data_IF_448106407900
#
_entry.id   IF_448106407900
#
_cell.length_a   1.000
_cell.length_b   1.000
_cell.length_c   1.000
_cell.angle_alpha   90.00
_cell.angle_beta   90.00
_cell.angle_gamma   90.00
#
_symmetry.space_group_name_H-M   'P 1'
#
loop_
_entity.id
_entity.type
_entity.pdbx_description
1 polymer ?
#
# COMPACT_ATOMS: atom_id res chain seq x y z
N UNK A 1 -8.49 -16.36 18.13
CA UNK A 1 -8.14 -15.79 17.61
C UNK A 1 -9.43 -14.86 17.25
N UNK A 2 -10.32 -13.98 17.59
CA UNK A 2 -11.53 -13.29 16.82
C UNK A 2 -11.27 -12.98 16.02
N UNK A 3 -12.43 -13.89 15.29
CA UNK A 3 -12.77 -13.69 13.63
C UNK A 3 -12.70 -12.17 13.06
N UNK A 4 -12.15 -11.81 12.63
CA UNK A 4 -11.87 -10.23 11.55
C UNK A 4 -12.77 -10.91 10.38
N UNK A 5 -14.04 -10.16 10.28
CA UNK A 5 -15.37 -10.05 9.19
C UNK A 5 -14.47 -9.47 8.11
N UNK A 6 -13.98 -8.07 8.14
CA UNK A 6 -13.21 -7.68 6.78
C UNK A 6 -11.97 -7.18 6.21
N UNK A 7 -11.01 -8.01 7.59
CA UNK A 7 -9.82 -8.49 7.02
C UNK A 7 -9.63 -9.83 7.27
N UNK A 8 -8.65 -10.22 5.86
CA UNK A 8 -8.45 -11.37 5.72
C UNK A 8 -6.60 -10.93 6.03
N UNK A 9 -6.08 -12.16 7.09
CA UNK A 9 -4.62 -11.68 7.46
C UNK A 9 -4.27 -13.66 7.05
N UNK A 10 -3.43 -13.88 5.87
CA UNK A 10 -3.09 -14.80 5.32
C UNK A 10 -1.39 -15.10 5.68
N UNK A 11 -0.75 -15.92 6.16
CA UNK A 11 0.58 -15.92 6.50
C UNK A 11 1.19 -16.57 5.59
N UNK A 12 1.82 -16.20 4.54
CA UNK A 12 2.99 -17.39 4.01
C UNK A 12 4.19 -17.03 3.96
N UNK A 13 5.11 -18.06 5.26
CA UNK A 13 6.11 -18.18 5.44
C UNK A 13 6.37 -17.12 6.27
N UNK A 14 7.80 -15.88 5.78
CA UNK A 14 7.93 -14.60 5.96
C UNK A 14 7.07 -13.72 6.10
N UNK A 15 5.89 -13.64 4.94
CA UNK A 15 5.19 -12.68 4.14
C UNK A 15 3.95 -13.01 4.95
N UNK A 16 3.31 -12.00 5.52
CA UNK A 16 1.86 -11.67 5.34
C UNK A 16 1.11 -10.91 4.45
N UNK A 17 0.09 -11.88 3.96
CA UNK A 17 -1.26 -11.18 2.86
C UNK A 17 -2.14 -10.31 3.78
N UNK A 18 -2.48 -9.20 3.95
CA UNK A 18 -3.30 -8.29 4.52
C UNK A 18 -4.57 -7.89 3.37
N UNK A 19 -5.53 -8.52 3.45
CA UNK A 19 -6.86 -8.50 2.27
C UNK A 19 -8.14 -7.58 2.93
N UNK A 20 -8.34 -6.77 2.45
CA UNK A 20 -9.94 -5.86 2.86
C UNK A 20 -10.66 -6.51 2.49
N UNK A 21 -11.22 -7.34 2.63
CA UNK A 21 -12.68 -7.85 2.19
C UNK A 21 -13.74 -7.44 2.50
N UNK A 22 -14.46 -5.83 1.89
CA UNK A 22 -15.57 -5.56 1.48
C UNK A 22 -16.09 -5.24 0.20
N UNK A 23 -16.36 -6.01 -0.57
CA UNK A 23 -16.61 -6.42 -1.80
C UNK A 23 -17.67 -5.54 -2.27
N UNK A 24 -18.88 -5.44 -1.43
CA UNK A 24 -19.95 -4.89 -1.64
C UNK A 24 -20.09 -3.59 -1.92
N UNK A 25 -19.47 -2.84 -0.77
CA UNK A 25 -18.56 -1.59 -1.08
C UNK A 25 -17.08 -1.25 -1.31
N UNK A 26 -16.83 -1.82 -2.55
CA UNK A 26 -15.74 -1.74 -3.22
C UNK A 26 -14.57 -1.45 -1.80
N UNK A 27 -14.61 -2.30 -1.17
CA UNK A 27 -13.24 -2.05 -0.18
C UNK A 27 -13.40 -0.91 0.48
N UNK A 28 -14.17 -0.33 0.76
CA UNK A 28 -14.51 1.10 1.63
C UNK A 28 -14.57 1.05 2.82
N UNK A 29 -13.54 2.09 3.82
CA UNK A 29 -13.81 1.37 5.05
C UNK A 29 -14.65 2.30 6.27
N UNK A 30 -15.03 1.45 6.64
CA UNK A 30 -16.05 2.19 7.93
C UNK A 30 -15.12 1.93 8.73
N UNK A 31 -15.89 2.48 10.78
CA UNK A 31 -15.32 2.05 12.36
C UNK A 31 -14.79 0.70 11.78
N UNK A 32 -15.87 -0.31 11.46
CA UNK A 32 -15.23 -1.67 11.91
C UNK A 32 -13.92 -2.18 10.97
N UNK A 33 -13.72 -1.95 9.92
CA UNK A 33 -12.75 -1.79 9.05
C UNK A 33 -11.24 -1.55 9.24
N UNK A 34 -11.47 0.02 9.49
CA UNK A 34 -10.50 0.69 10.69
C UNK A 34 -9.54 -0.07 11.67
N UNK A 35 -10.90 -0.67 12.46
CA UNK A 35 -10.69 -1.25 13.71
C UNK A 35 -9.63 -2.82 13.95
N UNK A 36 -10.52 -3.51 12.57
CA UNK A 36 -10.02 -4.85 12.20
C UNK A 36 -8.37 -4.87 11.07
N UNK A 37 -8.52 -3.80 10.75
CA UNK A 37 -6.96 -3.26 10.15
C UNK A 37 -6.02 -2.88 11.45
N UNK A 38 -6.08 -2.08 12.07
CA UNK A 38 -5.70 -2.24 13.25
C UNK A 38 -5.07 -3.28 13.58
N UNK A 39 -5.92 -3.72 14.11
CA UNK A 39 -5.81 -5.07 15.12
C UNK A 39 -4.85 -6.07 13.99
N UNK A 40 -5.24 -6.35 12.40
CA UNK A 40 -4.05 -7.13 11.75
C UNK A 40 -2.56 -6.93 12.14
N UNK A 41 -2.85 -5.37 11.80
CA UNK A 41 -1.30 -4.30 11.72
C UNK A 41 -0.43 -4.71 13.48
N UNK A 42 -1.21 -5.03 14.47
CA UNK A 42 -0.60 -5.58 15.78
C UNK A 42 -0.31 -6.62 15.84
N UNK A 43 -1.00 -7.74 15.49
CA UNK A 43 -0.61 -9.22 15.05
C UNK A 43 0.10 -8.85 14.27
N UNK A 44 0.55 -8.59 12.99
CA UNK A 44 1.98 -8.11 12.63
C UNK A 44 3.00 -7.75 12.68
N UNK A 45 2.88 -7.12 13.69
CA UNK A 45 3.73 -5.98 14.73
C UNK A 45 4.74 -7.00 15.57
N UNK A 46 3.41 -7.77 16.47
CA UNK A 46 4.03 -8.85 17.25
C UNK A 46 4.44 -10.32 16.99
N UNK A 47 4.53 -10.25 15.55
CA UNK A 47 5.08 -11.71 15.16
C UNK A 47 6.60 -11.98 14.06
N UNK A 48 7.32 -12.41 15.23
CA UNK A 48 9.02 -11.65 14.64
C UNK A 48 9.08 -13.13 13.37
N UNK A 49 8.36 -13.79 12.71
CA UNK A 49 8.47 -14.68 12.23
C UNK A 49 8.18 -14.06 10.51
N UNK A 50 7.35 -12.30 10.39
CA UNK A 50 6.69 -11.71 9.65
C UNK A 50 7.87 -10.54 9.23
N UNK A 51 8.27 -10.63 7.89
CA UNK A 51 9.35 -9.98 7.50
C UNK A 51 8.60 -8.48 6.56
N UNK A 52 7.78 -9.11 6.13
CA UNK A 52 7.60 -8.32 4.64
C UNK A 52 5.71 -8.81 5.01
N UNK A 53 5.18 -7.53 4.71
CA UNK A 53 3.55 -7.01 4.83
C UNK A 53 3.16 -6.80 2.65
N UNK A 54 2.13 -7.52 2.47
CA UNK A 54 1.55 -6.72 1.14
C UNK A 54 0.40 -6.62 1.35
N UNK A 55 -0.41 -5.80 1.61
CA UNK A 55 -1.93 -4.84 1.16
C UNK A 55 -2.27 -5.47 0.19
N UNK A 56 -3.74 -5.58 0.35
CA UNK A 56 -4.64 -5.76 -0.69
C UNK A 56 -5.78 -5.81 -0.79
N UNK A 57 -6.92 -5.19 -1.89
CA UNK A 57 -8.21 -5.39 -2.01
C UNK A 57 -8.62 -6.75 -2.47
N UNK A 58 -10.09 -7.68 -1.18
CA UNK A 58 -10.58 -8.34 -2.19
C UNK A 58 -11.57 -8.29 -3.45
N UNK A 59 -11.28 -9.37 -4.15
CA UNK A 59 -12.11 -9.36 -5.53
C UNK A 59 -11.67 -8.58 -6.69
N UNK A 60 -11.96 -8.17 -7.66
CA UNK A 60 -11.77 -7.95 -8.96
C UNK A 60 -11.70 -6.17 -9.21
N UNK A 61 -12.38 -5.43 -8.37
CA UNK A 61 -12.33 -3.90 -8.48
C UNK A 61 -12.07 -3.16 -7.82
N UNK A 62 -11.73 -3.11 -6.64
CA UNK A 62 -10.88 -2.13 -5.60
C UNK A 62 -9.61 -2.89 -4.81
N UNK A 63 -8.97 -2.04 -4.40
CA UNK A 63 -8.03 -1.99 -3.88
C UNK A 63 -8.61 -1.41 -2.57
N UNK A 64 -9.46 -0.29 -2.05
CA UNK A 64 -9.92 0.41 -1.43
C UNK A 64 -10.27 1.82 -2.21
N UNK A 65 -12.11 1.54 -1.41
CA UNK A 65 -12.32 2.99 -2.46
C UNK A 65 -12.51 4.25 -1.54
N UNK A 66 -11.75 4.17 -0.30
CA UNK A 66 -11.85 5.11 0.61
C UNK A 66 -12.87 4.72 1.77
N UNK A 67 -13.14 6.20 2.26
CA UNK A 67 -14.15 6.36 3.06
C UNK A 67 -15.65 5.53 3.09
N UNK A 68 -16.23 5.42 3.84
CA UNK A 68 -17.42 5.09 3.34
C UNK A 68 -18.47 6.22 3.29
N UNK A 69 -18.73 6.86 2.64
CA UNK A 69 -19.78 7.44 2.69
C UNK A 69 -20.93 7.77 3.25
N UNK A 70 -21.63 6.20 2.83
CA UNK A 70 -23.24 6.26 3.90
C UNK A 70 -23.12 6.28 5.24
N UNK A 71 -22.07 5.96 6.32
CA UNK A 71 -21.55 6.30 7.51
C UNK A 71 -21.18 7.61 7.25
N UNK A 72 -20.32 8.78 6.46
CA UNK A 72 -20.32 9.94 6.99
C UNK A 72 -21.55 10.73 6.51
N UNK A 73 -22.52 10.49 5.72
CA UNK A 73 -23.29 11.87 5.64
C UNK A 73 -23.88 11.80 6.28
N UNK A 74 -23.66 11.32 7.37
CA UNK A 74 -25.02 11.81 8.69
C UNK A 74 -24.20 11.67 9.92
N UNK A 75 -22.98 12.24 9.96
CA UNK A 75 -22.51 12.32 11.23
C UNK A 75 -21.71 13.49 11.86
N UNK A 76 -21.91 14.27 12.52
CA UNK A 76 -21.62 15.39 13.14
C UNK A 76 -19.69 15.94 13.19
N UNK A 77 -19.13 16.87 13.51
CA UNK A 77 -17.97 17.48 13.40
C UNK A 77 -17.28 16.47 14.31
N UNK A 78 -17.65 16.57 15.73
CA UNK A 78 -16.82 15.83 16.48
C UNK A 78 -16.58 14.04 16.04
N UNK A 79 -17.89 13.98 15.78
CA UNK A 79 -17.90 12.41 14.87
C UNK A 79 -16.39 11.96 14.05
N UNK A 80 -16.61 12.98 13.09
CA UNK A 80 -16.18 13.50 11.17
C UNK A 80 -14.45 13.19 12.16
N UNK A 81 -14.20 14.35 13.20
CA UNK A 81 -12.80 14.15 13.61
C UNK A 81 -12.30 12.85 14.24
N UNK A 82 -13.19 11.90 15.28
CA UNK A 82 -12.83 10.77 15.40
C UNK A 82 -12.83 9.84 14.66
N UNK A 83 -13.36 9.92 13.43
CA UNK A 83 -13.47 9.19 12.58
C UNK A 83 -12.30 9.56 11.07
N UNK A 84 -11.77 10.42 11.17
CA UNK A 84 -10.70 11.02 10.75
C UNK A 84 -9.45 10.41 11.15
N UNK A 85 -8.91 10.64 12.86
CA UNK A 85 -8.25 10.08 13.83
C UNK A 85 -8.23 8.92 13.64
N UNK A 86 -9.60 7.87 13.84
CA UNK A 86 -8.87 6.63 13.99
C UNK A 86 -8.23 6.15 12.87
N UNK A 87 -8.77 6.42 11.56
CA UNK A 87 -8.27 5.87 10.49
C UNK A 87 -6.46 6.47 9.53
N UNK A 88 -6.34 7.89 10.22
CA UNK A 88 -5.20 8.13 10.54
C UNK A 88 -4.37 7.63 11.09
N UNK A 89 -4.58 6.71 12.44
CA UNK A 89 -4.11 6.12 13.55
C UNK A 89 -3.70 4.99 12.78
N UNK A 90 -4.13 4.11 12.11
CA UNK A 90 -3.94 2.59 11.54
C UNK A 90 -2.77 3.20 10.68
N UNK A 91 -3.76 4.42 9.36
CA UNK A 91 -2.54 4.63 8.37
C UNK A 91 -1.01 4.66 8.83
N UNK A 92 -0.66 6.08 9.97
CA UNK A 92 0.59 5.98 10.39
C UNK A 92 1.04 4.74 11.26
N UNK A 93 0.17 3.53 11.97
CA UNK A 93 0.69 2.48 12.26
C UNK A 93 1.51 1.74 11.01
N UNK A 94 0.82 1.65 10.02
CA UNK A 94 1.12 1.09 9.00
C UNK A 94 2.86 1.55 8.01
N UNK A 95 3.08 2.92 7.99
CA UNK A 95 3.85 3.82 7.66
C UNK A 95 5.07 3.72 8.76
N UNK A 96 4.61 3.43 9.85
CA UNK A 96 5.64 3.13 11.42
C UNK A 96 5.72 1.60 11.26
N UNK A 97 5.46 0.62 10.68
CA UNK A 97 5.45 -0.70 10.82
C UNK A 97 6.81 -0.82 10.49
N UNK A 98 7.83 -1.85 11.46
CA UNK A 98 9.34 -1.93 11.26
C UNK A 98 10.02 -2.74 10.23
N UNK A 99 8.76 -3.66 9.17
CA UNK A 99 8.10 -4.50 8.62
C UNK A 99 7.73 -3.52 7.17
N UNK A 100 8.91 -4.11 5.76
CA UNK A 100 8.49 -3.37 4.64
C UNK A 100 6.87 -3.80 4.65
N UNK A 101 6.37 -2.71 3.59
CA UNK A 101 4.94 -2.75 3.50
C UNK A 101 4.53 -2.83 2.18
N UNK A 102 3.84 -3.62 1.20
CA UNK A 102 3.98 -3.47 0.04
C UNK A 102 2.28 -3.36 -0.90
N UNK A 103 1.50 -2.19 -0.82
CA UNK A 103 0.02 -1.74 -1.84
C UNK A 103 0.51 -2.20 -2.75
N UNK A 104 -0.67 -3.77 -3.22
CA UNK A 104 -0.54 -4.15 -4.07
C UNK A 104 -2.05 -3.89 -4.69
N UNK A 105 -2.13 -2.70 -5.38
CA UNK A 105 -3.04 -1.85 -5.62
C UNK A 105 -4.14 -2.62 -7.23
N UNK A 106 -4.96 -3.23 -6.95
CA UNK A 106 -5.43 -3.97 -7.49
C UNK A 106 -6.90 -3.36 -8.53
N UNK A 107 -6.79 -2.35 -8.11
CA UNK A 107 -8.18 -1.56 -8.88
C UNK A 107 -8.72 -0.42 -8.30
N UNK A 108 -9.63 0.24 -8.23
CA UNK A 108 -9.54 1.91 -7.30
C UNK A 108 -9.13 2.33 -5.89
N UNK A 109 -8.08 2.50 -5.99
CA UNK A 109 -7.27 3.16 -4.76
C UNK A 109 -7.62 4.68 -4.59
N UNK A 110 -8.85 5.09 -4.17
CA UNK A 110 -9.21 6.61 -3.73
C UNK A 110 -9.83 7.03 -2.39
N UNK A 111 -9.42 8.46 -2.55
CA UNK A 111 -9.51 8.89 -0.85
C UNK A 111 -8.52 8.68 -0.15
N UNK A 112 -9.25 7.60 0.88
CA UNK A 112 -8.64 7.11 2.02
C UNK A 112 -7.61 5.57 1.27
N UNK A 113 -8.86 5.18 0.14
CA UNK A 113 -7.57 4.27 -0.48
C UNK A 113 -6.57 4.49 -0.97
N UNK A 114 -6.43 5.44 -1.39
CA UNK A 114 -5.01 5.96 -1.97
C UNK A 114 -4.07 6.54 -0.68
N UNK A 115 -4.59 6.91 0.34
CA UNK A 115 -4.11 7.56 1.49
C UNK A 115 -3.16 6.51 2.39
N UNK A 116 -4.35 5.38 2.31
CA UNK A 116 -3.84 3.74 2.82
C UNK A 116 -2.70 2.86 1.94
N UNK A 117 -2.58 3.11 0.57
CA UNK A 117 -1.76 3.20 -0.54
C UNK A 117 -0.18 4.16 -0.37
N UNK A 118 -0.71 5.31 -0.07
CA UNK A 118 0.88 5.92 0.08
C UNK A 118 1.89 6.06 1.90
N UNK A 119 0.96 5.19 2.33
CA UNK A 119 1.17 4.76 3.39
C UNK A 119 2.21 3.72 3.56
N UNK A 120 1.64 2.81 2.54
CA UNK A 120 2.87 1.76 2.33
C UNK A 120 3.86 2.33 1.49
N UNK A 121 5.51 1.42 1.96
CA UNK A 121 6.48 1.42 1.19
C UNK A 121 6.72 1.38 -0.09
N UNK A 122 6.13 0.33 -0.06
CA UNK A 122 6.13 0.52 -2.06
C UNK A 122 5.18 0.51 -2.77
N UNK A 123 4.38 0.56 -3.84
CA UNK A 123 3.24 0.42 -4.54
C UNK A 123 2.76 0.14 -6.01
N UNK A 124 2.23 -1.53 -5.41
CA UNK A 124 2.76 -2.09 -7.41
C UNK A 124 1.50 -1.76 -7.79
N UNK A 125 0.87 -1.09 -9.05
CA UNK A 125 -0.27 -1.33 -9.10
C UNK A 125 -0.63 -2.22 -10.66
N UNK A 126 -2.01 -2.98 -10.75
CA UNK A 126 -2.30 -3.37 -12.27
C UNK A 126 -2.88 -1.97 -13.18
N UNK A 127 -2.70 -2.66 -14.14
CA UNK A 127 -2.79 -1.30 -15.21
C UNK A 127 -4.42 -1.00 -15.23
N UNK A 128 -5.20 -2.00 -15.07
CA UNK A 128 -6.23 -1.32 -14.66
C UNK A 128 -7.33 0.21 -13.60
N UNK A 129 -6.08 -0.59 -12.31
CA UNK A 129 -6.22 0.65 -11.17
C UNK A 129 -6.65 2.06 -11.39
N UNK A 130 -7.59 2.66 -10.77
CA UNK A 130 -7.44 4.14 -10.87
C UNK A 130 -7.08 4.60 -9.71
N UNK A 131 -6.42 5.90 -9.59
CA UNK A 131 -5.76 5.95 -8.37
C UNK A 131 -6.09 7.73 -8.00
N UNK A 132 -6.77 8.25 -7.19
CA UNK A 132 -6.91 9.64 -6.97
C UNK A 132 -7.71 10.03 -5.35
N UNK A 133 -8.03 11.43 -5.35
CA UNK A 133 -7.96 12.21 -4.13
C UNK A 133 -9.64 13.05 -4.50
N UNK A 134 -10.75 12.24 -4.69
CA UNK A 134 -12.24 13.11 -5.13
C UNK A 134 -12.97 13.65 -4.27
N UNK A 135 -12.21 13.44 -2.97
CA UNK A 135 -12.64 14.20 -2.06
C UNK A 135 -13.26 15.29 -2.14
N UNK A 136 -13.13 16.45 -2.47
CA UNK A 136 -13.51 18.21 -2.97
C UNK A 136 -14.91 17.23 -3.67
N UNK A 137 -14.93 16.30 -4.80
CA UNK A 137 -16.31 16.36 -5.04
C UNK A 137 -17.61 16.26 -4.54
N UNK A 138 -17.34 15.74 -3.10
CA UNK A 138 -18.38 15.11 -1.91
C UNK A 138 -17.99 16.39 -1.15
N UNK A 139 -17.43 17.82 -1.36
CA UNK A 139 -17.53 18.82 -0.32
C UNK A 139 -16.86 18.64 0.88
N UNK A 140 -15.39 17.85 0.83
CA UNK A 140 -14.38 17.76 2.05
C UNK A 140 -13.27 17.64 1.19
N UNK A 141 -12.27 17.62 2.42
CA UNK A 141 -10.97 17.57 1.95
C UNK A 141 -10.31 16.26 2.27
N UNK A 142 -9.08 15.88 1.09
CA UNK A 142 -8.81 14.33 1.96
C UNK A 142 -8.05 14.46 3.55
N UNK A 143 -8.80 13.77 4.38
CA UNK A 143 -8.87 13.76 5.39
C UNK A 143 -8.10 12.61 6.50
N UNK A 144 -7.22 11.52 5.62
CA UNK A 144 -6.42 10.22 6.29
C UNK A 144 -4.85 10.96 6.33
N UNK A 145 -4.22 11.88 5.55
CA UNK A 145 -3.21 12.20 5.53
C UNK A 145 -2.53 12.20 3.85
N UNK A 146 -3.91 12.58 2.96
CA UNK A 146 -3.53 12.19 1.93
C UNK A 146 -2.85 13.79 0.96
N UNK A 147 -3.04 15.12 1.69
CA UNK A 147 -2.75 16.51 2.09
C UNK A 147 -1.60 16.31 1.76
N UNK A 148 -0.65 15.58 3.09
CA UNK A 148 0.23 15.53 3.57
C UNK A 148 1.48 14.68 2.80
N UNK A 149 0.60 13.22 2.20
CA UNK A 149 2.27 12.34 1.97
C UNK A 149 1.58 12.41 0.52
N UNK A 150 0.46 13.13 -0.39
CA UNK A 150 0.99 13.08 -1.83
C UNK A 150 1.96 14.41 -2.24
N UNK A 151 1.46 15.76 -1.54
CA UNK A 151 2.60 16.60 -1.83
C UNK A 151 4.32 15.97 -1.98
N UNK A 152 4.53 15.04 -0.93
CA UNK A 152 5.44 14.56 -0.50
C UNK A 152 6.23 13.54 -1.88
N UNK A 153 5.33 12.98 -1.87
CA UNK A 153 5.48 12.10 -3.61
C UNK A 153 6.05 12.84 -4.66
N UNK A 154 4.80 13.19 -5.24
CA UNK A 154 4.58 13.96 -6.45
C UNK A 154 4.71 15.36 -6.54
N UNK A 155 5.44 16.36 -5.48
CA UNK A 155 5.38 17.27 -5.35
C UNK A 155 4.08 18.52 -5.62
N UNK A 156 4.57 19.41 -4.73
CA UNK A 156 3.03 20.30 -4.51
C UNK A 156 2.28 21.11 -5.33
N UNK A 157 2.72 21.05 -6.42
CA UNK A 157 1.81 21.36 -7.99
C UNK A 157 0.98 20.75 -8.13
N UNK A 158 1.55 19.31 -8.42
CA UNK A 158 0.33 17.68 -8.90
C UNK A 158 -0.17 17.18 -7.52
N UNK A 159 0.08 17.52 -6.66
CA UNK A 159 -0.67 17.05 -5.30
C UNK A 159 -1.95 18.06 -5.44
N UNK A 160 -1.58 19.42 -5.59
CA UNK A 160 -3.04 20.66 -5.59
C UNK A 160 -3.34 20.66 -6.61
N UNK A 161 -3.19 19.63 -7.86
CA UNK A 161 -3.95 19.62 -9.75
C UNK A 161 -4.54 18.00 -9.45
N UNK A 162 -3.99 17.26 -8.72
CA UNK A 162 -4.83 15.86 -7.74
C UNK A 162 -6.55 16.32 -7.27
N UNK A 163 -5.99 17.14 -6.57
CA UNK A 163 -6.69 17.16 -5.17
C UNK A 163 -8.10 18.20 -5.43
N UNK A 164 -7.41 19.15 -6.05
CA UNK A 164 -8.47 20.11 -6.30
C UNK A 164 -9.00 19.94 -7.38
N UNK A 165 -9.05 19.16 -8.54
CA UNK A 165 -9.90 18.79 -9.25
C UNK A 165 -10.78 17.66 -9.28
N UNK A 166 -10.20 16.49 -7.99
CA UNK A 166 -10.37 15.23 -7.35
C UNK A 166 -10.78 14.32 -8.68
N UNK A 167 -10.09 14.39 -9.61
CA UNK A 167 -9.95 13.53 -11.14
C UNK A 167 -9.26 12.42 -10.51
N UNK A 168 -9.26 11.14 -11.14
CA UNK A 168 -8.77 10.02 -10.90
C UNK A 168 -7.73 9.61 -12.06
N UNK A 169 -6.49 9.18 -11.84
CA UNK A 169 -5.65 8.97 -12.96
C UNK A 169 -5.25 7.57 -13.02
N UNK A 170 -4.73 7.17 -14.23
CA UNK A 170 -4.44 5.89 -14.11
C UNK A 170 -3.44 5.54 -13.66
N UNK A 171 -2.89 3.70 -13.76
CA UNK A 171 -1.77 3.45 -12.86
C UNK A 171 -0.58 3.56 -13.41
N UNK A 172 -0.41 3.53 -15.30
CA UNK A 172 0.77 4.47 -16.00
C UNK A 172 0.72 6.34 -15.46
N UNK A 173 0.09 6.58 -15.65
CA UNK A 173 0.16 8.65 -15.27
C UNK A 173 0.56 8.37 -13.70
N UNK A 174 0.16 7.83 -12.58
CA UNK A 174 0.42 7.46 -11.52
C UNK A 174 2.42 7.16 -11.38
N UNK A 175 2.48 6.11 -11.70
CA UNK A 175 4.05 5.83 -12.48
C UNK A 175 4.78 7.12 -12.57
N UNK A 176 4.38 7.62 -14.09
CA UNK A 176 4.77 8.90 -14.55
C UNK A 176 5.19 9.47 -13.66
N UNK A 177 4.48 10.34 -12.57
CA UNK A 177 4.65 10.95 -11.64
C UNK A 177 5.21 10.50 -10.26
N UNK A 178 5.79 9.50 -10.08
CA UNK A 178 6.57 8.46 -9.11
C UNK A 178 5.59 8.24 -8.07
N UNK A 179 4.31 8.54 -7.95
CA UNK A 179 3.23 7.54 -7.02
C UNK A 179 3.03 6.18 -7.15
N UNK A 180 3.48 5.50 -8.09
CA UNK A 180 3.40 4.33 -8.18
C UNK A 180 5.03 3.90 -8.69
N UNK A 181 5.42 2.74 -7.73
CA UNK A 181 6.95 2.44 -8.25
C UNK A 181 6.77 1.66 -9.53
N UNK A 182 5.70 0.56 -9.57
CA UNK A 182 5.53 -0.32 -10.78
C UNK A 182 3.62 -0.16 -11.36
N UNK A 183 3.89 -0.68 -12.70
CA UNK A 183 2.44 -1.63 -13.07
C UNK A 183 2.65 -2.72 -13.51
N UNK A 184 1.63 -3.85 -13.41
CA UNK A 184 1.64 -5.15 -13.83
C UNK A 184 0.63 -4.64 -15.13
N UNK A 185 0.75 -5.16 -16.32
CA UNK A 185 0.04 -5.33 -17.30
C UNK A 185 -0.25 -6.70 -17.87
N UNK A 186 -1.06 -6.94 -18.90
CA UNK A 186 -1.38 -7.80 -19.34
C UNK A 186 -1.10 -7.69 -21.03
N UNK A 187 -0.33 -9.01 -21.48
CA UNK A 187 0.20 -8.92 -22.76
C UNK A 187 -0.39 -10.43 -23.38
N UNK A 188 0.38 -10.26 -24.40
CA UNK A 188 -0.27 -11.34 -25.46
C UNK A 188 -0.35 -12.90 -25.01
N UNK A 189 0.78 -12.89 -24.41
CA UNK A 189 1.13 -14.69 -23.24
C UNK A 189 0.03 -14.67 -22.61
N UNK A 190 -0.79 -13.78 -21.98
CA UNK A 190 -1.62 -13.65 -21.01
C UNK A 190 -3.19 -14.46 -21.20
N UNK A 191 -2.75 -15.44 -22.98
CA UNK A 191 -4.29 -15.74 -23.14
C UNK A 191 -5.76 -14.90 -23.32
N UNK A 192 -5.41 -13.98 -23.28
CA UNK A 192 -6.77 -12.89 -22.83
C UNK A 192 -8.04 -13.21 -23.82
N UNK A 193 -9.13 -13.35 -23.00
CA UNK A 193 -10.53 -13.02 -23.58
C UNK A 193 -10.44 -12.68 -24.74
N UNK A 194 -10.61 -13.05 -26.20
CA UNK A 194 -11.66 -12.21 -27.46
C UNK A 194 -12.16 -10.75 -27.21
N UNK A 195 -11.84 -9.97 -27.73
CA UNK A 195 -12.15 -8.43 -27.68
C UNK A 195 -14.23 -8.66 -28.23
N UNK A 196 -14.59 -8.11 -27.65
CA UNK A 196 -16.01 -7.70 -27.67
C UNK A 196 -16.63 -6.91 -27.31
N UNK A 197 -17.31 -6.36 -28.78
CA UNK A 197 -18.00 -4.83 -28.57
C UNK A 197 -19.40 -5.03 -29.37
N UNK A 198 -20.35 -3.98 -28.22
CA UNK A 198 -21.62 -4.03 -28.57
C UNK A 198 -22.56 -5.08 -28.15
N UNK A 199 -22.07 -5.47 -26.93
CA UNK A 199 -22.43 -6.31 -26.13
C UNK A 199 -22.51 -5.87 -24.70
N UNK A 200 -22.41 -5.43 -23.53
CA UNK A 200 -22.62 -4.57 -22.27
C UNK A 200 -22.32 -5.67 -21.19
N UNK A 201 -23.08 -6.88 -21.14
CA UNK A 201 -22.94 -8.12 -21.02
C UNK A 201 -21.50 -8.76 -20.55
N UNK A 202 -21.02 -8.98 -21.83
CA UNK A 202 -19.83 -9.50 -22.05
C UNK A 202 -18.70 -8.70 -22.05
N UNK A 203 -18.87 -7.94 -22.43
CA UNK A 203 -17.92 -6.90 -22.11
C UNK A 203 -17.67 -6.63 -20.35
N UNK A 204 -18.79 -6.51 -20.02
CA UNK A 204 -18.27 -6.56 -18.54
C UNK A 204 -17.69 -7.85 -17.96
N UNK A 205 -18.17 -9.74 -18.41
CA UNK A 205 -17.36 -10.35 -18.43
C UNK A 205 -16.12 -10.47 -18.69
N UNK A 206 -15.85 -9.74 -19.85
CA UNK A 206 -14.28 -9.68 -20.07
C UNK A 206 -13.75 -9.12 -19.69
N UNK A 207 -14.12 -8.00 -18.76
CA UNK A 207 -12.82 -7.04 -18.05
C UNK A 207 -12.92 -7.63 -16.79
N UNK A 208 -13.83 -8.61 -15.57
CA UNK A 208 -14.13 -9.56 -14.76
C UNK A 208 -12.75 -10.49 -15.14
N UNK A 209 -12.21 -11.16 -15.98
CA UNK A 209 -11.08 -12.12 -16.78
C UNK A 209 -10.31 -11.33 -17.05
N UNK A 210 -10.24 -10.14 -17.48
CA UNK A 210 -8.96 -9.65 -17.47
C UNK A 210 -8.16 -9.14 -15.92
N UNK A 211 -9.15 -8.71 -15.25
CA UNK A 211 -9.31 -8.29 -14.04
C UNK A 211 -8.38 -9.01 -13.04
N UNK A 212 -9.44 -10.60 -12.83
CA UNK A 212 -8.02 -11.42 -12.28
C UNK A 212 -6.87 -11.86 -12.97
N UNK A 213 -6.92 -12.12 -14.09
CA UNK A 213 -5.59 -12.31 -14.78
C UNK A 213 -4.31 -11.30 -14.26
N UNK A 214 -4.76 -10.19 -14.25
CA UNK A 214 -3.93 -8.71 -13.31
C UNK A 214 -3.68 -9.04 -12.36
N UNK A 215 -4.82 -9.38 -11.43
CA UNK A 215 -4.49 -9.54 -9.69
C UNK A 215 -3.70 -10.37 -9.59
N UNK A 216 -3.77 -12.06 -10.07
CA UNK A 216 -2.87 -13.14 -10.30
C UNK A 216 -1.12 -12.54 -10.43
N UNK A 217 -0.77 -11.54 -11.68
CA UNK A 217 -0.13 -11.33 -11.86
C UNK A 217 0.52 -10.33 -10.71
N UNK A 218 -0.18 -9.29 -10.46
CA UNK A 218 0.84 -7.83 -9.34
C UNK A 218 0.74 -8.77 -8.18
N UNK A 219 -0.15 -9.93 -7.69
CA UNK A 219 0.13 -10.68 -6.34
C UNK A 219 1.57 -11.42 -6.89
N UNK A 220 1.61 -11.81 -7.69
CA UNK A 220 3.34 -13.26 -8.36
C UNK A 220 4.14 -12.42 -7.96
N UNK A 221 3.72 -10.59 -8.71
CA UNK A 221 5.21 -9.85 -8.49
C UNK A 221 5.20 -8.98 -7.09
N UNK A 222 4.32 -8.99 -6.45
CA UNK A 222 4.25 -8.51 -4.91
C UNK A 222 4.94 -9.33 -4.37
N UNK A 223 4.76 -10.43 -4.20
CA UNK A 223 5.64 -11.90 -3.45
C UNK A 223 6.77 -12.41 -4.00
N UNK A 224 7.45 -11.60 -5.39
CA UNK A 224 8.75 -11.72 -5.85
C UNK A 224 9.27 -11.33 -5.52
N UNK A 225 9.03 -9.84 -5.12
CA UNK A 225 9.82 -8.47 -4.42
C UNK A 225 9.76 -8.57 -3.16
N UNK A 226 8.56 -9.12 -2.79
CA UNK A 226 8.36 -9.73 -1.16
C UNK A 226 9.70 -10.46 -0.59
N UNK A 227 9.92 -12.17 -1.43
CA UNK A 227 10.88 -12.59 -1.30
C UNK A 227 12.60 -12.23 -1.53
N UNK A 228 12.86 -11.46 -2.66
CA UNK A 228 13.65 -10.47 -2.80
C UNK A 228 13.78 -9.53 -1.36
N UNK A 229 13.02 -8.95 -0.70
CA UNK A 229 13.55 -8.20 0.66
C UNK A 229 13.64 -8.85 1.78
N UNK A 230 12.84 -9.90 1.98
CA UNK A 230 13.32 -11.40 2.68
C UNK A 230 14.68 -12.08 2.65
N UNK A 231 15.18 -12.00 1.86
CA UNK A 231 16.77 -12.60 1.25
C UNK A 231 17.84 -11.85 1.98
N UNK A 232 17.60 -10.53 2.31
CA UNK A 232 18.31 -9.65 3.02
C UNK A 232 18.62 -9.56 4.44
N UNK A 233 19.51 -9.01 5.17
CA UNK A 233 19.41 -8.53 6.90
C UNK A 233 18.18 -7.91 7.02
N UNK A 234 17.23 -8.38 7.51
CA UNK A 234 15.92 -7.69 8.19
C UNK A 234 16.58 -6.42 9.14
N UNK A 235 17.37 -6.55 10.25
CA UNK A 235 17.98 -5.33 10.90
C UNK A 235 18.17 -5.00 9.68
N UNK A 236 19.10 -4.83 8.84
CA UNK A 236 19.44 -3.37 8.15
C UNK A 236 18.17 -3.11 7.25
N UNK A 237 16.82 -4.04 7.08
CA UNK A 237 15.83 -3.17 6.01
C UNK A 237 15.43 -2.16 7.00
N UNK A 238 14.93 -2.79 8.24
CA UNK A 238 14.71 -1.92 9.35
C UNK A 238 14.59 -1.01 9.41
N UNK A 239 16.04 -0.78 9.74
CA UNK A 239 16.85 0.30 9.82
C UNK A 239 17.17 0.58 9.29
N UNK A 240 16.95 0.82 7.98
CA UNK A 240 16.74 1.36 6.19
C UNK A 240 15.68 2.34 6.35
N UNK A 241 14.57 1.63 6.30
CA UNK A 241 13.18 2.22 6.53
C UNK A 241 12.82 3.30 7.24
N UNK A 242 13.27 2.78 9.09
CA UNK A 242 13.42 3.68 10.18
C UNK A 242 14.47 5.15 9.28
N UNK A 243 15.75 4.87 9.35
CA UNK A 243 15.79 6.07 8.24
C UNK A 243 15.54 7.26 7.16
N UNK A 244 15.33 6.50 6.38
CA UNK A 244 14.52 6.95 5.34
C UNK A 244 13.07 7.97 5.70
N UNK A 245 12.00 7.24 6.48
CA UNK A 245 10.88 7.69 6.92
C UNK A 245 11.19 8.78 8.22
N UNK A 246 12.47 8.66 8.88
CA UNK A 246 12.62 9.66 10.05
C UNK A 246 13.63 11.05 9.10
N UNK A 247 14.66 10.69 7.95
CA UNK A 247 14.43 12.00 6.70
C UNK A 247 13.90 12.64 6.37
N UNK A 248 12.95 12.05 6.26
CA UNK A 248 11.81 13.14 5.21
C UNK A 248 11.17 13.67 6.25
N UNK A 249 11.51 13.84 7.39
CA UNK A 249 11.12 15.06 8.41
C UNK A 249 11.50 15.69 9.24
N UNK A 250 13.26 15.56 9.22
CA UNK A 250 14.11 16.19 9.68
C UNK A 250 15.12 17.04 8.36
N UNK A 251 15.85 18.12 9.14
CA UNK A 251 17.32 18.46 8.08
C UNK A 251 18.33 17.56 7.75
N UNK A 252 18.92 17.81 6.39
CA UNK A 252 19.45 16.97 6.15
C UNK A 252 20.99 16.71 6.98
N UNK A 253 21.11 17.74 7.78
CA UNK A 253 22.40 17.31 8.76
C UNK A 253 21.73 16.43 10.16
N UNK A 254 20.87 16.51 10.37
CA UNK A 254 19.88 15.71 11.40
C UNK A 254 20.07 14.00 10.88
N UNK A 255 19.30 14.33 10.06
CA UNK A 255 19.23 12.97 9.01
C UNK A 255 20.60 12.08 8.51
N UNK A 256 21.70 12.71 8.02
CA UNK A 256 22.89 12.18 8.38
C UNK A 256 23.65 11.63 9.61
N UNK A 257 23.28 12.08 10.32
CA UNK A 257 23.76 11.79 11.84
C UNK A 257 23.20 10.83 12.69
N UNK A 258 21.10 10.36 12.08
CA UNK A 258 20.43 9.54 12.31
C UNK A 258 20.91 7.95 11.31
N UNK A 259 21.44 8.10 10.05
CA UNK A 259 22.24 7.91 9.22
C UNK A 259 23.02 7.00 10.21
N UNK A 260 24.17 7.78 10.39
CA UNK A 260 25.21 7.21 11.18
C UNK A 260 25.32 6.28 11.99
N UNK A 261 24.25 6.85 13.48
CA UNK A 261 23.79 5.92 14.31
C UNK A 261 22.96 4.64 13.42
N UNK A 262 21.90 4.53 12.63
CA UNK A 262 21.96 3.32 12.34
C UNK A 262 22.36 2.30 11.88
N UNK A 263 23.52 3.11 10.90
CA UNK A 263 24.27 2.13 10.09
C UNK A 263 25.61 1.32 11.99
N UNK A 264 25.05 1.94 12.53
CA UNK A 264 26.38 1.43 13.82
C UNK A 264 26.07 0.40 14.23
N UNK A 265 24.57 0.65 14.37
CA UNK A 265 23.37 -0.03 15.61
C UNK A 265 23.81 -1.48 14.68
N UNK A 266 23.61 -2.01 13.03
CA UNK A 266 23.89 -2.90 12.55
C UNK A 266 25.06 -3.70 12.29
N UNK A 267 26.43 -3.34 13.08
CA UNK A 267 27.31 -3.94 13.64
C UNK A 267 27.56 -4.47 14.71
N UNK A 268 26.46 -4.09 15.88
CA UNK A 268 25.47 -4.82 16.93
C UNK A 268 25.22 -6.21 16.42
N UNK A 269 24.25 -6.07 15.22
CA UNK A 269 24.15 -7.55 15.37
C UNK A 269 24.87 -9.03 14.44
N UNK A 270 24.12 -10.00 14.38
CA UNK A 270 24.73 -11.30 13.78
C UNK A 270 24.60 -11.40 12.49
N UNK A 271 23.58 -10.95 11.93
CA UNK A 271 23.25 -10.99 10.15
C UNK A 271 24.57 -10.36 9.56
N UNK A 272 25.22 -8.63 10.10
CA UNK A 272 26.10 -8.53 9.53
C UNK A 272 26.94 -8.95 9.12
N UNK A 273 27.85 -9.95 10.18
CA UNK A 273 29.16 -11.05 10.29
C UNK A 273 28.40 -12.16 9.46
N UNK A 274 27.84 -12.59 9.14
CA UNK A 274 27.10 -14.01 8.10
C UNK A 274 27.01 -13.11 7.03
N UNK A 275 26.73 -12.42 6.66
CA UNK A 275 26.28 -11.55 5.40
C UNK A 275 27.59 -11.20 4.34
N UNK A 276 28.38 -10.96 5.21
CA UNK A 276 30.29 -9.93 4.89
C UNK A 276 30.75 -11.10 4.52
N UNK A 277 31.04 -11.80 5.32
CA UNK A 277 31.66 -13.07 5.57
C UNK A 277 31.06 -14.30 3.84
N UNK A 278 29.96 -13.68 4.27
CA UNK A 278 29.27 -14.61 2.64
C UNK A 278 29.76 -14.03 1.29
N UNK A 279 29.62 -12.92 1.07
CA UNK A 279 30.05 -12.57 0.35
C UNK A 279 31.28 -12.66 -0.26
N UNK A 280 32.42 -12.06 0.90
CA UNK A 280 33.81 -11.75 0.91
C UNK A 280 34.09 -13.85 0.03
N UNK A 281 33.76 -14.83 0.74
CA UNK A 281 33.88 -16.04 -0.31
C UNK A 281 33.48 -16.36 -1.12
N UNK A 282 32.17 -15.68 -1.72
CA UNK A 282 31.72 -15.57 -3.43
C UNK A 282 32.88 -15.02 -4.09
N UNK A 283 33.20 -14.01 -3.47
CA UNK A 283 34.09 -13.21 -4.29
C UNK A 283 35.63 -13.71 -4.69
N UNK A 284 35.98 -14.92 -3.74
CA UNK A 284 37.09 -15.42 -4.22
C UNK A 284 36.97 -16.94 -5.10
N UNK A 285 35.58 -17.03 -5.79
CA UNK A 285 35.51 -18.32 -6.80
C UNK A 285 35.22 -17.76 -8.31
#
# INVERSE_FOLDING_TARGET
MSSMKYIQLEPQGDIAIVRINRQEALNAMNTDVISELSKAIDIIAADDGIKVVVITGAGERSFCAGADISYMVNIEPMQAERYATSAQAVINKIERLEKPVIAAVNGFALGGGCELAMACDIRIASSNAKIGQPEVTIGIPPGWGGTQRLMRLVGSAKAKEMIFTGKMITADEAHQIGLVNKVISVGPEDNLPAEVRGDPAKEKERAGQVARILNKKLMEDCMALAKEITKNSFTAVKVSKMLVNRGMDSDLETGLRLEIYGWALCFAHEDRQKMMSTFLNKSKK
#
